data_IF_996712701284
#
_entry.id   IF_996712701284
#
_cell.length_a   1.000
_cell.length_b   1.000
_cell.length_c   1.000
_cell.angle_alpha   90.00
_cell.angle_beta   90.00
_cell.angle_gamma   90.00
#
_symmetry.space_group_name_H-M   'P 1'
#
loop_
_entity.id
_entity.type
_entity.pdbx_description
1 polymer ?
#
# COMPACT_ATOMS: atom_id res chain seq x y z
N UNK A 1 -0.59 8.74 2.60
CA UNK A 1 -1.41 8.27 2.09
C UNK A 1 -2.03 7.26 1.63
N UNK A 2 -3.17 6.34 1.71
CA UNK A 2 -3.58 5.66 1.87
C UNK A 2 -4.01 4.84 0.08
N UNK A 3 -3.06 4.20 -0.46
CA UNK A 3 -3.55 3.09 -1.91
C UNK A 3 -4.48 1.85 -1.46
N UNK A 4 -6.00 2.07 -1.98
CA UNK A 4 -6.43 1.05 -2.45
C UNK A 4 -7.85 1.29 -1.37
N UNK A 5 -7.94 2.39 -0.92
CA UNK A 5 -8.73 2.64 0.28
C UNK A 5 -10.38 2.33 -0.36
N UNK A 6 -11.31 2.09 0.70
CA UNK A 6 -12.89 1.34 0.28
C UNK A 6 -13.45 3.16 -0.09
N UNK A 7 -14.27 2.71 -1.18
CA UNK A 7 -14.80 3.77 -1.62
C UNK A 7 -13.67 4.78 -2.99
N UNK A 8 -12.31 4.56 -3.35
CA UNK A 8 -11.79 5.02 -3.88
C UNK A 8 -11.74 4.44 -5.10
N UNK A 9 -11.34 5.47 -6.34
CA UNK A 9 -12.01 5.12 -7.61
C UNK A 9 -10.72 4.84 -8.71
N UNK A 10 -10.72 4.55 -9.89
CA UNK A 10 -9.73 4.19 -10.38
C UNK A 10 -9.01 5.31 -10.58
N UNK A 11 -9.82 6.83 -11.45
CA UNK A 11 -9.65 7.78 -11.81
C UNK A 11 -8.76 8.64 -10.18
N UNK A 12 -9.32 8.16 -8.73
CA UNK A 12 -8.95 8.65 -7.69
C UNK A 12 -7.59 8.15 -7.51
N UNK A 13 -7.03 6.89 -7.72
CA UNK A 13 -6.02 6.44 -7.68
C UNK A 13 -5.13 7.18 -8.65
N UNK A 14 -5.02 7.15 -9.90
CA UNK A 14 -4.42 7.43 -11.05
C UNK A 14 -3.93 9.18 -10.31
N UNK A 15 -4.42 9.83 -9.89
CA UNK A 15 -4.52 11.16 -9.32
C UNK A 15 -3.54 11.33 -8.75
N UNK A 16 -3.63 10.20 -7.01
CA UNK A 16 -2.93 10.27 -6.18
C UNK A 16 -1.42 9.55 -6.74
N UNK A 17 -1.10 8.55 -7.89
CA UNK A 17 0.19 8.64 -8.40
C UNK A 17 0.27 9.51 -9.36
N UNK A 18 -0.20 10.15 -9.57
CA UNK A 18 0.65 11.66 -10.37
C UNK A 18 0.70 12.77 -9.17
N UNK A 19 0.04 12.97 -8.19
CA UNK A 19 0.74 13.71 -7.00
C UNK A 19 2.22 13.21 -6.17
N UNK A 20 2.02 11.90 -6.20
CA UNK A 20 3.09 11.31 -5.94
C UNK A 20 4.10 11.50 -6.91
N UNK A 21 3.87 11.60 -7.95
CA UNK A 21 5.21 11.96 -8.91
C UNK A 21 5.39 13.15 -9.47
N UNK A 22 4.80 14.19 -8.86
CA UNK A 22 4.88 15.20 -8.95
C UNK A 22 5.44 16.06 -7.76
N UNK A 23 4.90 14.82 -6.06
CA UNK A 23 6.12 15.46 -5.12
C UNK A 23 7.70 15.25 -5.04
N UNK A 24 7.85 14.27 -6.09
CA UNK A 24 9.55 13.74 -6.26
C UNK A 24 10.03 14.80 -6.95
N UNK A 25 9.43 15.72 -8.02
CA UNK A 25 9.69 16.02 -8.92
C UNK A 25 10.16 17.39 -8.10
N UNK A 26 9.00 17.94 -7.19
CA UNK A 26 9.14 19.02 -6.32
C UNK A 26 10.53 18.89 -5.26
N UNK A 27 10.29 17.65 -5.04
CA UNK A 27 11.38 17.50 -3.75
C UNK A 27 13.01 17.49 -4.78
N UNK A 28 13.03 17.36 -5.36
CA UNK A 28 14.11 17.38 -6.43
C UNK A 28 14.57 18.66 -7.15
N UNK A 29 13.24 19.37 -7.33
CA UNK A 29 13.47 20.86 -7.71
C UNK A 29 13.82 22.26 -6.90
N UNK A 30 12.97 22.04 -5.83
CA UNK A 30 12.99 22.88 -4.57
C UNK A 30 13.68 22.46 -3.42
N UNK A 31 15.03 21.45 -3.78
CA UNK A 31 15.68 20.66 -2.92
C UNK A 31 15.06 20.42 -1.34
N UNK A 32 13.71 20.67 -1.19
CA UNK A 32 13.00 20.65 0.37
C UNK A 32 12.78 18.97 0.27
N UNK A 33 12.64 18.72 2.02
CA UNK A 33 12.76 17.50 2.10
C UNK A 33 10.86 17.24 2.12
N UNK A 34 10.64 16.85 1.21
CA UNK A 34 9.04 16.83 1.24
C UNK A 34 8.84 15.26 0.66
N UNK A 35 8.23 14.42 2.34
CA UNK A 35 7.96 12.75 1.74
C UNK A 35 7.17 12.24 1.97
N UNK A 36 6.12 11.93 0.75
CA UNK A 36 5.07 11.72 0.65
C UNK A 36 4.81 10.18 0.91
N UNK A 37 4.73 9.60 1.93
CA UNK A 37 4.76 8.51 2.47
C UNK A 37 3.22 7.35 1.56
N UNK A 38 3.46 6.40 1.11
CA UNK A 38 2.01 5.49 0.17
C UNK A 38 2.07 4.19 1.31
N UNK A 39 1.47 3.73 2.00
CA UNK A 39 0.98 2.45 2.05
C UNK A 39 -0.45 2.26 2.07
N UNK A 40 -0.56 0.56 2.49
CA UNK A 40 -1.98 -0.19 1.80
C UNK A 40 -2.18 0.05 3.90
N UNK A 41 -3.61 0.49 3.91
CA UNK A 41 -4.61 0.20 4.93
C UNK A 41 -4.74 -1.05 5.70
N UNK A 42 -3.99 -1.26 7.18
CA UNK A 42 -3.97 -2.03 7.71
C UNK A 42 -5.55 -2.48 8.28
N UNK A 43 -6.02 -3.80 8.29
CA UNK A 43 -7.26 -4.61 9.32
C UNK A 43 -6.83 -4.53 10.86
N UNK A 44 -7.69 -3.60 11.46
CA UNK A 44 -7.72 -3.64 13.16
C UNK A 44 -9.12 -4.29 13.92
N UNK A 45 -9.44 -4.97 14.34
CA UNK A 45 -10.64 -5.72 14.77
C UNK A 45 -11.28 -4.39 15.29
N UNK A 46 -12.74 -4.47 15.27
CA UNK A 46 -13.73 -3.61 15.61
C UNK A 46 -13.48 -2.26 15.17
N UNK A 47 -13.02 -1.99 14.08
CA UNK A 47 -12.99 -0.91 12.97
C UNK A 47 -13.88 -1.22 11.50
N UNK A 48 -14.81 0.27 11.59
CA UNK A 48 -15.35 0.06 9.68
C UNK A 48 -14.71 -0.05 8.78
N UNK A 49 -12.97 -0.53 8.75
CA UNK A 49 -12.46 -1.06 7.99
C UNK A 49 -12.49 -2.25 8.07
N UNK A 50 -12.75 -3.08 8.73
CA UNK A 50 -12.55 -4.57 8.97
C UNK A 50 -14.13 -4.98 8.52
N UNK A 51 -15.19 -4.40 8.91
CA UNK A 51 -16.60 -4.55 8.66
C UNK A 51 -16.53 -4.62 6.77
N UNK A 52 -16.20 -3.33 6.36
CA UNK A 52 -16.01 -3.44 5.24
C UNK A 52 -15.17 -4.49 4.50
N UNK A 53 -14.35 -5.13 5.10
CA UNK A 53 -13.72 -6.09 4.46
C UNK A 53 -14.50 -7.07 4.95
N UNK A 54 -15.22 -7.50 6.35
CA UNK A 54 -15.52 -8.36 6.24
C UNK A 54 -16.99 -8.77 5.03
N UNK A 55 -18.02 -7.67 4.59
CA UNK A 55 -18.66 -7.66 3.56
C UNK A 55 -18.55 -7.69 2.53
N UNK A 56 -17.16 -7.35 2.09
CA UNK A 56 -16.16 -8.08 0.71
C UNK A 56 -15.94 -8.91 0.81
N UNK A 57 -16.06 -10.27 1.56
CA UNK A 57 -15.47 -11.22 1.26
C UNK A 57 -13.67 -11.42 1.19
N UNK A 58 -13.46 -10.00 1.91
CA UNK A 58 -11.63 -10.22 1.49
C UNK A 58 -11.17 -10.75 3.17
N UNK A 59 -11.99 -11.11 4.05
CA UNK A 59 -11.67 -11.48 5.25
C UNK A 59 -13.11 -12.76 5.74
N UNK A 60 -12.60 -13.60 6.64
CA UNK A 60 -13.43 -14.21 7.48
C UNK A 60 -13.88 -13.46 8.71
N UNK A 61 -15.26 -14.02 8.60
CA UNK A 61 -15.70 -13.65 10.46
C UNK A 61 -14.71 -14.36 11.16
N UNK A 62 -14.41 -14.29 12.65
CA UNK A 62 -12.82 -14.36 13.23
C UNK A 62 -11.63 -15.16 13.05
N UNK A 63 -11.49 -14.58 11.54
CA UNK A 63 -10.31 -14.57 11.13
C UNK A 63 -8.89 -14.12 12.69
N UNK A 64 -8.09 -14.51 12.88
CA UNK A 64 -6.99 -13.77 14.08
C UNK A 64 -6.24 -12.79 13.17
N UNK A 65 -6.05 -11.13 13.43
CA UNK A 65 -5.28 -10.18 12.68
C UNK A 65 -4.08 -10.42 12.97
N UNK A 66 -3.65 -11.33 14.00
CA UNK A 66 -2.30 -11.94 14.52
C UNK A 66 -1.69 -12.71 13.40
N UNK A 67 -0.55 -12.31 12.73
CA UNK A 67 -0.18 -13.25 11.65
C UNK A 67 0.84 -14.08 12.87
N UNK A 68 0.70 -15.27 11.76
CA UNK A 68 1.73 -16.78 12.85
C UNK A 68 2.85 -16.49 12.44
N UNK A 69 3.39 -16.14 10.74
CA UNK A 69 4.31 -16.11 9.82
C UNK A 69 3.94 -14.62 9.06
N UNK A 70 5.01 -14.81 8.43
CA UNK A 70 5.53 -13.63 7.47
C UNK A 70 4.69 -13.31 6.24
N UNK A 71 4.54 -14.53 5.71
CA UNK A 71 3.08 -14.28 4.66
C UNK A 71 2.31 -13.98 4.88
N UNK A 72 1.53 -14.23 6.61
CA UNK A 72 0.11 -13.86 6.92
C UNK A 72 0.22 -12.61 6.71
N UNK A 73 1.24 -12.04 7.30
CA UNK A 73 1.25 -10.46 7.20
C UNK A 73 0.32 -9.49 6.05
N UNK A 74 0.69 -9.82 4.92
CA UNK A 74 0.22 -9.83 3.67
C UNK A 74 -1.46 -9.48 3.60
N UNK A 75 -1.89 -10.95 4.44
CA UNK A 75 -3.55 -10.81 4.41
C UNK A 75 -3.92 -9.91 5.94
N UNK A 76 -3.20 -9.29 6.47
CA UNK A 76 -3.36 -8.00 7.05
C UNK A 76 -3.71 -6.56 6.55
N UNK A 77 -3.63 -6.40 5.24
CA UNK A 77 -4.15 -5.13 4.77
C UNK A 77 -5.35 -5.00 4.12
N UNK A 78 -6.00 -4.44 3.78
CA UNK A 78 -6.96 -4.30 3.04
C UNK A 78 -6.60 -4.14 1.37
N UNK A 79 -7.87 -4.56 0.42
CA UNK A 79 -6.94 -4.32 -0.97
C UNK A 79 -8.55 -4.21 -1.50
N UNK A 80 -8.77 -3.65 -1.84
CA UNK A 80 -10.35 -2.76 -2.55
C UNK A 80 -10.14 -3.88 -3.97
N UNK A 81 -11.32 -4.86 -4.10
CA UNK A 81 -11.27 -5.79 -5.03
C UNK A 81 -11.46 -5.13 -6.30
N UNK A 82 -12.24 -4.49 -6.67
CA UNK A 82 -11.95 -3.42 -7.96
C UNK A 82 -11.04 -2.61 -8.43
N UNK A 83 -9.75 -2.39 -7.56
CA UNK A 83 -8.55 -1.95 -8.20
C UNK A 83 -7.18 -2.80 -7.64
N UNK A 84 -7.68 -4.13 -7.52
CA UNK A 84 -6.32 -5.22 -7.46
C UNK A 84 -5.28 -5.00 -8.71
N UNK A 85 -6.02 -5.05 -9.94
CA UNK A 85 -4.77 -4.19 -10.79
C UNK A 85 -3.66 -3.66 -11.02
N UNK A 86 -4.28 -2.52 -10.14
CA UNK A 86 -3.29 -1.21 -10.01
C UNK A 86 -2.12 -1.34 -8.80
N UNK A 87 -2.69 -2.35 -7.66
CA UNK A 87 -1.53 -2.75 -6.22
C UNK A 87 -0.27 -3.18 -7.22
N UNK A 88 -0.67 -4.03 -8.47
CA UNK A 88 1.03 -4.43 -8.81
C UNK A 88 1.34 -3.01 -9.63
N UNK A 89 0.80 -2.39 -9.83
CA UNK A 89 1.71 -0.61 -10.64
C UNK A 89 2.17 -0.21 -9.62
N UNK A 90 1.90 -0.35 -8.69
CA UNK A 90 2.25 0.86 -7.34
C UNK A 90 3.46 -0.53 -6.96
N UNK A 91 3.11 -1.64 -6.51
CA UNK A 91 4.48 -2.65 -6.60
C UNK A 91 5.49 -2.30 -7.17
N UNK A 92 5.50 -2.48 -8.97
CA UNK A 92 6.43 -2.05 -9.82
C UNK A 92 7.14 -0.83 -9.69
N UNK A 93 6.30 0.39 -8.97
CA UNK A 93 7.06 1.86 -8.86
C UNK A 93 8.06 1.72 -7.55
N UNK A 94 7.26 0.86 -5.95
CA UNK A 94 7.81 0.78 -5.05
C UNK A 94 9.39 0.38 -5.81
N UNK A 95 9.63 -1.06 -6.62
CA UNK A 95 10.49 -2.30 -6.59
C UNK A 95 11.33 -1.47 -7.41
N UNK A 96 11.04 -0.18 -8.62
CA UNK A 96 12.09 0.92 -9.08
C UNK A 96 12.51 1.87 -8.53
N UNK A 97 11.95 2.30 -7.30
CA UNK A 97 13.00 3.15 -6.09
C UNK A 97 13.25 2.18 -5.33
N UNK A 98 13.30 1.17 -5.29
CA UNK A 98 14.04 0.27 -4.41
C UNK A 98 15.57 -0.22 -5.04
N UNK A 99 15.18 -0.16 -6.22
CA UNK A 99 16.49 -0.71 -7.04
C UNK A 99 17.09 0.69 -7.14
N UNK A 100 16.60 2.14 -7.66
CA UNK A 100 17.45 3.02 -7.73
C UNK A 100 17.86 3.07 -6.09
N UNK A 101 17.53 3.11 -5.06
CA UNK A 101 18.23 3.11 -4.03
C UNK A 101 18.92 1.75 -3.38
N UNK A 102 19.54 1.26 -3.96
CA UNK A 102 20.09 -0.42 -4.43
C UNK A 102 21.32 -0.35 -3.72
N UNK A 103 21.97 0.50 -3.67
CA UNK A 103 23.07 0.43 -2.97
C UNK A 103 23.02 1.17 -1.45
N UNK A 104 21.53 1.25 -1.19
CA UNK A 104 21.72 1.69 0.58
C UNK A 104 20.88 0.42 1.23
N UNK A 105 19.76 0.08 0.89
CA UNK A 105 18.71 -1.05 1.59
C UNK A 105 18.50 -2.61 1.04
N UNK A 106 19.62 -2.82 0.85
CA UNK A 106 19.77 -4.28 0.23
C UNK A 106 19.06 -5.24 1.51
N UNK A 107 18.94 -5.01 3.12
CA UNK A 107 18.34 -5.94 3.91
C UNK A 107 17.17 -5.98 4.87
N UNK A 108 16.24 -5.32 4.65
CA UNK A 108 15.11 -5.08 5.12
C UNK A 108 13.77 -6.24 4.73
N UNK A 109 13.58 -5.85 3.09
CA UNK A 109 12.18 -6.32 2.66
C UNK A 109 12.27 -7.52 1.99
N UNK A 110 13.34 -8.34 1.61
CA UNK A 110 14.12 -9.57 1.61
C UNK A 110 13.29 -10.87 2.01
N UNK A 111 13.06 -10.80 3.72
CA UNK A 111 12.86 -11.62 4.67
C UNK A 111 11.20 -11.72 4.38
N UNK A 112 10.22 -11.10 4.14
CA UNK A 112 8.75 -11.50 4.03
C UNK A 112 8.83 -11.56 2.33
N UNK A 113 9.39 -12.00 1.46
CA UNK A 113 8.93 -12.51 0.10
C UNK A 113 8.31 -13.59 0.24
#
# INVERSE_FOLDING_TARGET
MFINSPGESYFGMIKMLFYKTLSLIAKKILRRNINVQIGWIRLEPDTEIYRVAMNQGIISPGRSLLPANTDDVKALFYLNPSLQFLDRIVLAMASMTESIKGKIRHTLIRRAL
#
